data_IF_669277694679
#
_entry.id   IF_669277694679
#
_cell.length_a   1.000
_cell.length_b   1.000
_cell.length_c   1.000
_cell.angle_alpha   90.00
_cell.angle_beta   90.00
_cell.angle_gamma   90.00
#
_symmetry.space_group_name_H-M   'P 1'
#
loop_
_entity.id
_entity.type
_entity.pdbx_description
1 polymer ?
#
# COMPACT_ATOMS: atom_id res chain seq x y z
N UNK A 1 -14.64 23.46 22.86
CA UNK A 1 -13.72 22.94 22.18
C UNK A 1 -13.88 22.94 21.03
N UNK A 2 -12.70 22.55 19.89
CA UNK A 2 -12.64 22.42 18.41
C UNK A 2 -11.59 22.01 18.07
N UNK A 3 -12.06 20.98 17.61
CA UNK A 3 -11.65 19.60 16.66
C UNK A 3 -10.93 19.98 15.65
N UNK A 4 -9.49 19.87 15.20
CA UNK A 4 -8.90 20.23 13.88
C UNK A 4 -8.90 18.48 13.27
N UNK A 5 -9.43 18.50 12.13
CA UNK A 5 -9.28 17.00 10.78
C UNK A 5 -8.20 17.51 10.25
N UNK A 6 -7.67 16.08 9.89
CA UNK A 6 -6.98 16.35 8.82
C UNK A 6 -7.85 15.50 7.12
N UNK A 7 -7.73 15.83 6.17
CA UNK A 7 -8.39 14.79 4.81
C UNK A 7 -6.98 14.29 4.16
N UNK A 8 -7.19 13.11 3.55
CA UNK A 8 -5.99 12.74 2.68
C UNK A 8 -6.93 12.52 1.66
N UNK A 9 -6.28 12.19 0.65
CA UNK A 9 -6.96 11.47 -0.60
C UNK A 9 -5.83 11.40 -1.75
N UNK A 10 -6.14 10.26 -2.03
CA UNK A 10 -5.04 9.73 -3.12
C UNK A 10 -6.11 9.13 -4.45
N UNK A 11 -6.02 9.10 -5.83
CA UNK A 11 -6.57 8.68 -6.46
C UNK A 11 -5.87 7.84 -7.49
N UNK A 12 -6.11 6.90 -8.39
CA UNK A 12 -5.42 6.22 -9.27
C UNK A 12 -6.29 5.81 -10.59
N UNK A 13 -6.41 6.03 -11.47
CA UNK A 13 -6.59 5.43 -13.00
C UNK A 13 -5.79 4.39 -13.49
N UNK A 14 -6.81 3.14 -14.16
CA UNK A 14 -6.35 1.79 -14.35
C UNK A 14 -5.07 2.81 -15.60
N UNK A 15 -4.18 2.09 -16.56
CA UNK A 15 -3.83 2.81 -17.59
C UNK A 15 -5.01 2.57 -18.76
N UNK A 16 -5.72 1.25 -18.60
CA UNK A 16 -6.53 1.29 -20.19
C UNK A 16 -7.48 2.10 -20.01
N UNK A 17 -7.72 2.98 -18.61
CA UNK A 17 -9.30 3.73 -18.60
C UNK A 17 -10.19 3.22 -18.05
N UNK A 18 -10.43 2.39 -17.80
CA UNK A 18 -11.66 1.24 -17.52
C UNK A 18 -12.22 1.40 -16.03
N UNK A 19 -10.94 2.10 -15.02
CA UNK A 19 -11.42 1.80 -13.64
C UNK A 19 -10.36 3.07 -12.70
N UNK A 20 -11.33 3.53 -11.92
CA UNK A 20 -10.79 4.68 -10.67
C UNK A 20 -10.56 3.92 -9.57
N UNK A 21 -9.52 4.12 -8.95
CA UNK A 21 -9.78 3.87 -7.15
C UNK A 21 -9.32 5.46 -6.98
N UNK A 22 -10.69 5.36 -5.88
CA UNK A 22 -10.41 6.60 -4.49
C UNK A 22 -9.97 6.24 -3.23
N UNK A 23 -9.18 6.28 -2.83
CA UNK A 23 -8.56 6.76 -1.41
C UNK A 23 -8.88 7.91 -0.44
N UNK A 24 -9.90 7.94 0.49
CA UNK A 24 -9.98 8.97 1.28
C UNK A 24 -9.84 8.60 3.05
N UNK A 25 -8.75 9.63 3.35
CA UNK A 25 -8.58 9.61 4.84
C UNK A 25 -8.83 10.53 5.54
N UNK A 26 -9.89 10.54 6.90
CA UNK A 26 -10.19 11.46 7.44
C UNK A 26 -9.55 10.97 9.39
N UNK A 27 -8.62 12.00 9.64
CA UNK A 27 -8.24 11.69 11.01
C UNK A 27 -8.12 13.03 11.70
N UNK A 28 -8.75 13.05 13.28
CA UNK A 28 -8.38 13.72 13.91
C UNK A 28 -7.10 14.40 14.66
N UNK A 29 -6.46 15.20 14.16
CA UNK A 29 -5.11 15.83 14.83
C UNK A 29 -4.75 16.71 15.68
N UNK A 30 -5.73 17.54 16.43
CA UNK A 30 -5.53 18.43 17.30
C UNK A 30 -7.21 18.58 18.06
N UNK A 31 -7.37 18.32 19.28
CA UNK A 31 -7.84 18.82 20.19
C UNK A 31 -7.91 20.15 21.07
N UNK A 32 -8.33 21.30 20.97
CA UNK A 32 -8.03 22.61 21.28
C UNK A 32 -8.88 23.14 22.39
N UNK A 33 -8.59 23.17 23.43
CA UNK A 33 -9.70 24.09 24.47
C UNK A 33 -10.09 25.26 24.15
N UNK A 34 -11.22 26.00 24.98
CA UNK A 34 -11.54 26.99 24.82
C UNK A 34 -10.80 28.47 24.86
N UNK A 35 -9.34 28.05 26.04
CA UNK A 35 -8.43 29.07 26.01
C UNK A 35 -7.61 28.39 24.95
N UNK A 36 -7.71 27.75 24.48
CA UNK A 36 -6.46 27.69 23.06
C UNK A 36 -5.02 26.45 23.47
N UNK A 37 -5.45 26.11 24.37
CA UNK A 37 -4.53 25.23 24.75
C UNK A 37 -4.79 23.94 24.18
N UNK A 38 -4.18 23.38 23.38
CA UNK A 38 -3.78 22.25 22.44
C UNK A 38 -4.28 21.10 23.66
N UNK A 39 -4.94 19.95 23.59
CA UNK A 39 -5.14 18.56 24.76
C UNK A 39 -4.37 17.68 23.87
N UNK A 40 -3.10 17.26 24.15
CA UNK A 40 -2.42 15.53 23.76
C UNK A 40 -3.20 15.08 24.05
N UNK A 41 -3.69 14.43 23.37
CA UNK A 41 -4.68 13.16 23.26
C UNK A 41 -3.37 12.14 23.17
N UNK A 42 -3.57 10.97 24.45
CA UNK A 42 -2.59 9.72 23.68
C UNK A 42 -3.81 8.55 24.30
N UNK A 43 -4.72 8.20 22.91
CA UNK A 43 -5.76 7.35 22.75
C UNK A 43 -6.65 7.42 21.44
N UNK A 44 -7.77 6.40 20.99
CA UNK A 44 -8.40 6.40 19.93
C UNK A 44 -9.17 7.58 19.53
N UNK A 45 -8.99 8.25 18.43
CA UNK A 45 -9.63 9.07 17.53
C UNK A 45 -10.44 8.51 16.52
N UNK A 46 -12.08 9.09 16.63
CA UNK A 46 -12.41 8.22 15.56
C UNK A 46 -11.95 8.63 14.04
N UNK A 47 -11.66 7.98 13.10
CA UNK A 47 -11.02 8.14 12.17
C UNK A 47 -10.96 6.80 10.95
N UNK A 48 -11.49 7.50 9.82
CA UNK A 48 -12.29 6.65 9.01
C UNK A 48 -11.50 6.72 7.55
N UNK A 49 -11.18 6.06 7.25
CA UNK A 49 -11.06 5.75 5.97
C UNK A 49 -11.68 4.77 5.05
N UNK A 50 -11.47 5.21 4.03
CA UNK A 50 -13.05 4.81 2.56
C UNK A 50 -11.73 4.61 1.46
N UNK A 51 -12.21 3.59 0.52
CA UNK A 51 -11.56 3.34 -0.56
C UNK A 51 -12.72 2.49 -1.62
N UNK A 52 -12.88 3.56 -2.60
CA UNK A 52 -13.98 3.25 -3.67
C UNK A 52 -13.02 2.67 -4.98
N UNK A 53 -13.96 1.75 -5.53
CA UNK A 53 -13.81 1.42 -7.01
C UNK A 53 -14.84 1.56 -7.80
N UNK A 54 -14.75 2.98 -9.11
CA UNK A 54 -15.30 3.34 -9.50
C UNK A 54 -15.08 2.50 -10.97
N UNK A 55 -16.10 2.27 -12.23
CA UNK A 55 -15.86 2.40 -13.39
C UNK A 55 -15.70 3.43 -14.52
N UNK A 56 -15.71 3.59 -15.66
CA UNK A 56 -15.16 4.86 -16.55
C UNK A 56 -16.35 5.62 -16.85
N UNK A 57 -17.46 5.60 -16.21
CA UNK A 57 -18.38 6.35 -16.24
C UNK A 57 -18.87 6.89 -14.75
N UNK A 58 -17.57 6.40 -13.78
CA UNK A 58 -17.68 7.65 -12.62
C UNK A 58 -18.75 6.56 -11.63
N UNK A 59 -19.31 5.39 -12.34
CA UNK A 59 -20.08 4.45 -10.80
C UNK A 59 -19.30 3.72 -10.08
N UNK A 60 -19.63 4.09 -8.58
CA UNK A 60 -19.35 2.84 -7.83
C UNK A 60 -19.74 1.67 -7.79
N UNK A 61 -18.05 1.01 -8.17
CA UNK A 61 -18.46 -0.88 -7.94
C UNK A 61 -18.77 -1.31 -6.48
N UNK A 62 -18.05 -0.71 -6.16
CA UNK A 62 -17.75 -1.12 -4.51
C UNK A 62 -17.54 -0.34 -3.51
N UNK A 63 -17.27 -0.13 -2.09
CA UNK A 63 -16.57 0.31 -1.12
C UNK A 63 -15.91 -0.29 0.00
N UNK A 64 -15.13 -0.05 0.37
CA UNK A 64 -14.47 -0.48 2.05
C UNK A 64 -13.86 0.66 2.75
N UNK A 65 -14.25 0.56 4.22
CA UNK A 65 -14.55 1.44 5.29
C UNK A 65 -13.18 0.59 6.07
N UNK A 66 -12.46 1.38 6.57
CA UNK A 66 -11.55 0.91 7.83
C UNK A 66 -11.09 1.66 8.31
N UNK A 67 -12.08 1.81 9.93
CA UNK A 67 -12.42 2.14 10.93
C UNK A 67 -11.36 1.76 11.81
N UNK A 68 -9.86 2.08 11.92
CA UNK A 68 -9.05 1.63 12.91
C UNK A 68 -7.78 2.29 12.86
N UNK A 69 -7.30 3.17 13.97
CA UNK A 69 -6.34 3.88 14.37
C UNK A 69 -6.84 5.34 14.87
N UNK A 70 -5.91 6.11 15.15
CA UNK A 70 -5.57 7.68 15.16
C UNK A 70 -5.66 8.48 14.25
N UNK A 71 -5.24 8.15 13.05
CA UNK A 71 -5.29 8.48 11.62
C UNK A 71 -4.89 7.01 11.02
N UNK A 72 -5.84 6.75 10.18
CA UNK A 72 -5.94 5.99 9.42
C UNK A 72 -5.52 6.50 8.07
N UNK A 73 -3.96 6.51 7.98
CA UNK A 73 -3.15 7.39 6.39
C UNK A 73 -4.01 6.36 5.61
N UNK A 74 -4.46 6.71 4.90
CA UNK A 74 -4.85 6.30 3.51
C UNK A 74 -3.09 6.71 2.43
N UNK A 75 -1.95 5.50 2.66
CA UNK A 75 -0.71 6.11 2.79
C UNK A 75 -0.58 5.96 0.92
N UNK A 76 -1.14 5.04 0.33
CA UNK A 76 -1.00 4.84 -1.23
C UNK A 76 -2.41 3.81 -1.79
N UNK A 77 -2.46 3.93 -2.88
CA UNK A 77 -2.93 3.15 -3.71
C UNK A 77 -2.59 2.61 -5.31
N UNK A 78 -3.05 1.63 -5.97
CA UNK A 78 -2.19 1.96 -6.96
C UNK A 78 -4.06 0.35 -7.82
N UNK A 79 -3.95 0.50 -9.02
CA UNK A 79 -4.90 0.01 -9.62
C UNK A 79 -3.98 -0.99 -11.23
N UNK A 80 -4.37 -2.14 -11.33
CA UNK A 80 -4.53 -3.05 -12.75
C UNK A 80 -5.51 -2.61 -13.48
N UNK A 81 -4.95 -2.92 -15.27
CA UNK A 81 -5.92 -2.73 -16.12
C UNK A 81 -7.28 -3.51 -15.63
N UNK A 82 -6.90 -4.52 -15.25
CA UNK A 82 -8.47 -5.69 -15.06
C UNK A 82 -8.62 -5.60 -13.40
N UNK A 83 -9.24 -3.87 -13.00
CA UNK A 83 -9.49 -3.58 -11.50
C UNK A 83 -8.73 -3.90 -10.22
N UNK A 84 -7.85 -4.75 -10.46
CA UNK A 84 -7.36 -5.32 -9.38
C UNK A 84 -6.48 -4.23 -8.49
N UNK A 85 -7.45 -3.77 -6.92
CA UNK A 85 -6.25 -2.74 -6.38
C UNK A 85 -5.67 -3.49 -4.96
N UNK A 86 -4.73 -2.42 -5.05
CA UNK A 86 -3.52 -2.80 -3.74
C UNK A 86 -3.81 -1.19 -2.89
N UNK A 87 -3.92 -1.46 -1.89
CA UNK A 87 -3.92 0.10 -0.87
C UNK A 87 -2.78 -0.56 0.50
N UNK A 88 -2.64 0.76 1.17
CA UNK A 88 -1.62 0.59 2.20
C UNK A 88 -2.51 1.23 3.08
N UNK A 89 -3.22 0.92 4.05
CA UNK A 89 -3.47 1.63 5.42
C UNK A 89 -3.25 1.50 6.27
N UNK A 90 -2.22 2.32 7.01
CA UNK A 90 -1.78 3.00 8.26
C UNK A 90 -2.57 2.65 9.42
N UNK A 91 -2.07 2.08 10.63
CA UNK A 91 -3.10 1.88 11.82
C UNK A 91 -3.10 3.16 12.99
N UNK A 92 -2.05 4.26 12.57
CA UNK A 92 -1.82 5.16 13.20
C UNK A 92 -0.31 5.63 13.66
N UNK A 93 -0.19 6.22 14.62
CA UNK A 93 1.20 6.73 15.24
C UNK A 93 1.64 6.06 16.26
N UNK A 94 0.62 5.75 16.61
CA UNK A 94 1.05 5.15 18.03
C UNK A 94 1.03 2.98 17.66
N UNK A 95 0.46 2.67 16.84
CA UNK A 95 0.16 1.24 16.64
C UNK A 95 1.24 0.94 15.84
N UNK A 96 2.02 1.64 14.83
CA UNK A 96 3.50 1.73 13.83
C UNK A 96 2.80 0.46 12.80
N UNK A 97 1.72 0.36 12.48
CA UNK A 97 1.47 -0.57 11.82
C UNK A 97 0.77 -0.59 10.20
N UNK A 98 1.54 -0.05 9.16
CA UNK A 98 0.65 0.10 7.73
C UNK A 98 0.15 -1.62 7.62
N UNK A 99 -0.91 -1.79 6.98
CA UNK A 99 -0.92 -2.39 6.01
C UNK A 99 -1.13 -2.68 4.72
N UNK A 100 -1.04 -3.59 4.04
CA UNK A 100 -1.52 -3.67 2.98
C UNK A 100 -2.54 -4.52 2.32
N UNK A 101 -3.61 -4.31 1.81
CA UNK A 101 -4.62 -4.67 1.36
C UNK A 101 -4.52 -4.87 -0.12
N UNK A 102 -5.17 -6.12 -0.74
CA UNK A 102 -5.87 -5.91 -1.87
C UNK A 102 -7.42 -6.61 -2.12
N UNK A 103 -7.78 -6.11 -3.40
CA UNK A 103 -8.85 -6.25 -3.86
C UNK A 103 -9.06 -6.56 -4.75
N UNK A 104 -10.05 -7.63 -5.17
CA UNK A 104 -10.77 -7.89 -6.30
C UNK A 104 -11.56 -6.94 -6.97
N UNK A 105 -11.89 -6.88 -8.52
CA UNK A 105 -13.06 -6.30 -8.96
C UNK A 105 -14.27 -5.99 -8.42
N UNK A 106 -14.96 -7.13 -7.95
CA UNK A 106 -16.20 -7.18 -6.86
C UNK A 106 -15.97 -6.72 -5.50
N UNK A 107 -14.62 -6.46 -5.06
CA UNK A 107 -14.52 -6.19 -3.67
C UNK A 107 -14.06 -7.55 -2.62
N UNK A 108 -14.07 -8.19 -3.32
CA UNK A 108 -13.55 -9.18 -2.62
C UNK A 108 -11.71 -9.49 -2.20
N UNK A 109 -11.63 -8.92 -0.77
CA UNK A 109 -9.93 -9.29 -0.17
C UNK A 109 -9.34 -10.19 -0.42
N UNK A 110 -8.78 -10.18 -1.74
CA UNK A 110 -7.03 -11.30 -1.69
C UNK A 110 -6.16 -11.63 -1.20
N UNK A 111 -5.31 -9.95 -0.45
CA UNK A 111 -4.49 -10.07 0.14
C UNK A 111 -4.61 -9.27 1.39
N UNK A 112 -4.12 -10.27 2.54
CA UNK A 112 -4.06 -8.59 4.07
C UNK A 112 -2.14 -8.97 3.98
N UNK A 113 -1.71 -7.79 4.24
CA UNK A 113 -0.10 -8.44 4.48
C UNK A 113 0.74 -7.41 5.21
N UNK A 114 1.20 -7.39 6.24
CA UNK A 114 1.62 -8.42 7.10
C UNK A 114 0.34 -9.54 7.66
N UNK A 115 0.67 -10.65 7.91
CA UNK A 115 -0.15 -11.57 8.60
C UNK A 115 -0.25 -11.46 10.05
N UNK A 116 0.56 -11.16 11.11
CA UNK A 116 0.93 -10.35 11.97
C UNK A 116 1.30 -9.61 12.07
N UNK A 117 0.92 -8.73 12.93
CA UNK A 117 1.42 -7.74 13.92
C UNK A 117 2.99 -7.54 14.27
N UNK A 118 3.50 -6.37 14.11
CA UNK A 118 5.00 -6.59 14.33
C UNK A 118 5.71 -7.40 13.37
N UNK A 119 5.27 -8.18 12.22
CA UNK A 119 6.58 -8.93 11.48
C UNK A 119 6.82 -8.14 10.11
N UNK A 120 5.97 -7.08 9.89
CA UNK A 120 6.76 -6.26 8.84
C UNK A 120 5.99 -5.31 8.49
N UNK A 121 6.38 -4.23 7.76
CA UNK A 121 5.61 -2.63 7.40
C UNK A 121 6.11 -2.43 6.10
N UNK A 122 4.66 -2.51 5.08
CA UNK A 122 4.78 -1.88 4.20
C UNK A 122 4.97 -0.89 3.80
N UNK A 123 5.86 -0.12 3.11
CA UNK A 123 6.33 1.25 3.08
C UNK A 123 5.34 1.95 2.32
N UNK A 124 5.81 3.12 2.77
CA UNK A 124 4.73 4.43 1.89
C UNK A 124 4.70 4.73 0.73
N UNK A 125 3.91 5.81 0.48
CA UNK A 125 3.71 6.02 -1.09
C UNK A 125 4.80 5.89 -2.35
N UNK A 126 4.69 5.72 -3.34
CA UNK A 126 5.79 5.40 -4.37
C UNK A 126 6.28 4.21 -4.96
N UNK A 127 5.99 3.35 -4.05
CA UNK A 127 7.06 1.80 -4.24
C UNK A 127 6.23 0.69 -4.65
N UNK A 128 4.53 0.52 -4.78
CA UNK A 128 4.14 -0.05 -5.40
C UNK A 128 3.80 -0.39 -6.86
N UNK A 129 4.16 -1.87 -6.93
CA UNK A 129 3.90 -1.91 -8.52
C UNK A 129 3.10 -3.25 -9.20
N UNK A 130 1.78 -3.12 -9.96
CA UNK A 130 1.06 -4.12 -10.24
C UNK A 130 1.31 -4.30 -11.44
N UNK A 131 1.27 -5.73 -12.16
CA UNK A 131 1.61 -6.08 -13.14
C UNK A 131 -0.44 -5.60 -14.09
N UNK A 132 -0.27 -5.20 -15.19
CA UNK A 132 -1.56 -5.32 -16.05
C UNK A 132 -2.36 -5.95 -15.43
N UNK A 133 -2.23 -7.21 -15.45
CA UNK A 133 -3.86 -8.95 -15.25
C UNK A 133 -3.73 -8.52 -13.50
N UNK A 134 -3.20 -7.29 -12.98
CA UNK A 134 -3.05 -7.76 -11.49
C UNK A 134 -2.83 -8.81 -10.64
N UNK A 135 -2.16 -9.55 -11.25
CA UNK A 135 -1.84 -10.58 -10.93
C UNK A 135 -0.31 -10.48 -9.64
N UNK A 136 0.47 -10.08 -10.18
CA UNK A 136 1.60 -9.64 -9.96
C UNK A 136 1.85 -8.74 -8.77
N UNK A 137 2.09 -8.29 -7.65
CA UNK A 137 2.70 -6.98 -6.97
C UNK A 137 3.83 -7.03 -6.52
N UNK A 138 4.49 -5.89 -6.35
CA UNK A 138 5.70 -5.80 -5.31
C UNK A 138 4.92 -4.44 -5.02
N UNK A 139 6.06 -4.67 -3.60
CA UNK A 139 6.02 -3.40 -2.55
C UNK A 139 7.14 -3.46 -1.82
N UNK A 140 7.55 -2.44 -1.55
CA UNK A 140 8.63 -2.09 -0.53
C UNK A 140 8.63 -2.35 1.10
N UNK A 141 8.78 -2.99 1.68
CA UNK A 141 8.50 -3.70 3.26
C UNK A 141 9.95 -3.40 4.39
N UNK A 142 9.35 -2.74 5.30
CA UNK A 142 10.28 -2.45 5.98
C UNK A 142 10.11 -4.12 7.16
N UNK A 143 11.24 -3.93 7.94
CA UNK A 143 11.24 -5.29 8.85
C UNK A 143 11.80 -4.52 10.09
N UNK A 144 11.18 -4.99 11.45
CA UNK A 144 11.78 -4.25 12.93
C UNK A 144 13.12 -4.83 12.77
N UNK A 145 14.60 -4.17 13.29
CA UNK A 145 15.73 -4.36 13.22
C UNK A 145 16.28 -5.90 13.37
N UNK A 146 17.16 -6.19 12.65
CA UNK A 146 18.43 -5.13 11.82
C UNK A 146 18.06 -4.76 10.44
N UNK A 147 16.76 -5.68 9.97
CA UNK A 147 16.96 -5.33 8.67
C UNK A 147 16.42 -4.49 7.90
N UNK A 148 17.18 -4.01 7.03
CA UNK A 148 17.02 -2.69 5.70
C UNK A 148 15.55 -3.32 5.34
N UNK A 149 15.26 -2.11 4.80
CA UNK A 149 13.77 -2.10 3.63
C UNK A 149 13.87 -3.49 2.60
N UNK A 150 13.44 -4.37 2.36
CA UNK A 150 13.13 -4.99 1.31
C UNK A 150 11.91 -5.07 0.21
N UNK A 151 12.63 -5.35 -0.99
CA UNK A 151 11.00 -5.78 -1.88
C UNK A 151 10.27 -6.87 -1.84
N UNK A 152 9.48 -7.01 -1.82
CA UNK A 152 8.59 -8.05 -1.68
C UNK A 152 7.67 -8.01 -2.77
N UNK A 153 7.53 -9.70 -3.38
CA UNK A 153 6.90 -9.61 -4.69
C UNK A 153 5.90 -10.59 -4.37
N UNK A 154 4.81 -10.51 -4.78
CA UNK A 154 3.29 -10.93 -4.08
C UNK A 154 3.07 -12.08 -5.93
N UNK A 155 2.63 -13.43 -5.53
CA UNK A 155 1.55 -13.79 -7.06
C UNK A 155 0.01 -13.62 -5.84
N UNK A 156 -0.51 -12.39 -6.46
CA UNK A 156 -2.07 -12.36 -5.89
C UNK A 156 -2.69 -13.82 -5.98
N UNK A 157 -2.83 -14.48 -6.89
CA UNK A 157 -3.65 -15.71 -7.13
C UNK A 157 -3.45 -16.91 -6.36
N UNK A 158 -2.14 -16.98 -6.12
CA UNK A 158 -1.74 -18.16 -5.20
C UNK A 158 -1.43 -17.70 -3.68
N UNK A 159 -1.54 -16.19 -3.63
CA UNK A 159 -1.15 -15.57 -1.94
C UNK A 159 0.33 -16.24 -1.40
N UNK A 160 1.74 -16.68 -3.03
CA UNK A 160 2.43 -16.90 -2.74
C UNK A 160 3.63 -15.44 -2.47
N UNK A 161 4.73 -15.66 -1.79
CA UNK A 161 5.35 -14.46 -2.24
C UNK A 161 6.79 -14.64 -2.31
N UNK A 162 7.90 -14.01 -2.48
CA UNK A 162 9.29 -13.72 -2.63
C UNK A 162 9.87 -12.04 -1.86
N UNK A 163 10.42 -12.64 -1.06
CA UNK A 163 11.61 -11.62 -0.29
C UNK A 163 13.14 -11.32 -0.63
N UNK A 164 12.86 -10.35 -1.48
CA UNK A 164 14.46 -9.76 -2.54
C UNK A 164 15.43 -9.99 -1.17
N UNK A 165 16.39 -10.64 -1.77
CA UNK A 165 17.75 -10.61 -1.67
C UNK A 165 18.26 -9.52 -1.52
N UNK A 166 17.98 -8.58 -3.13
CA UNK A 166 18.41 -7.03 -2.83
C UNK A 166 17.74 -5.90 -2.87
N UNK A 167 17.88 -4.79 -2.07
CA UNK A 167 16.65 -4.10 -2.49
C UNK A 167 16.55 -3.01 -3.68
N UNK A 168 15.64 -3.65 -4.46
CA UNK A 168 15.27 -3.02 -5.78
C UNK A 168 14.27 -2.66 -6.09
N UNK A 169 14.48 -2.08 -6.81
CA UNK A 169 13.70 -0.25 -7.57
C UNK A 169 12.97 -1.13 -8.53
N UNK A 170 11.66 -1.12 -8.13
CA UNK A 170 10.45 -1.35 -9.44
C UNK A 170 10.19 -0.95 -10.50
N UNK A 171 10.39 -0.80 -11.74
CA UNK A 171 9.86 0.32 -12.90
C UNK A 171 8.56 -0.22 -13.18
N UNK A 172 8.49 -1.76 -13.25
CA UNK A 172 7.66 -1.97 -14.32
C UNK A 172 7.90 -4.18 -13.58
N UNK A 173 6.35 -4.40 -13.83
CA UNK A 173 5.70 -5.48 -13.63
C UNK A 173 5.25 -6.19 -15.41
N UNK A 174 5.68 -7.52 -16.07
CA UNK A 174 4.92 -7.60 -16.77
C UNK A 174 3.43 -8.83 -16.20
N UNK A 175 3.02 -9.24 -17.32
CA UNK A 175 1.62 -10.28 -17.00
C UNK A 175 2.29 -11.82 -16.79
N UNK A 176 3.60 -11.86 -16.90
CA UNK A 176 4.45 -13.49 -17.13
C UNK A 176 4.99 -13.39 -15.77
N UNK A 177 5.26 -12.54 -15.10
CA UNK A 177 5.76 -12.06 -13.55
C UNK A 177 7.18 -11.90 -13.58
N UNK A 178 7.62 -11.18 -14.84
CA UNK A 178 9.10 -10.51 -14.79
C UNK A 178 9.07 -8.75 -14.16
N UNK A 179 9.81 -9.17 -13.78
CA UNK A 179 10.15 -7.19 -13.17
C UNK A 179 11.04 -6.53 -14.12
N UNK A 180 11.29 -5.93 -14.58
CA UNK A 180 11.74 -4.18 -14.76
C UNK A 180 12.47 -3.89 -13.38
N UNK A 181 14.12 -4.30 -13.50
CA UNK A 181 14.63 -3.64 -11.98
C UNK A 181 15.73 -2.96 -11.84
N UNK A 182 16.05 -2.20 -10.74
CA UNK A 182 17.58 -1.87 -10.51
C UNK A 182 17.80 -1.99 -9.47
N UNK A 183 19.11 -1.55 -9.25
CA UNK A 183 19.23 -2.07 -7.14
C UNK A 183 20.44 -0.96 -7.14
N UNK A 184 20.62 -0.36 -5.99
CA UNK A 184 22.25 -0.02 -5.42
C UNK A 184 23.25 -1.13 -5.20
N UNK A 185 24.53 -1.27 -5.60
CA UNK A 185 25.10 -2.25 -5.01
C UNK A 185 26.40 -1.37 -4.14
N UNK A 186 26.06 -1.82 -2.84
CA UNK A 186 26.82 -1.01 -1.75
C UNK A 186 28.22 -1.25 -1.90
N UNK A 187 28.27 -2.38 -1.74
CA UNK A 187 30.12 -2.99 -2.06
C UNK A 187 30.80 -2.01 -3.43
N UNK A 188 30.21 -1.62 -4.33
CA UNK A 188 30.28 -1.65 -5.66
C UNK A 188 30.51 0.42 -5.36
N UNK A 189 29.74 0.53 -4.31
CA UNK A 189 28.95 2.08 -4.46
C UNK A 189 28.46 2.82 -5.86
N UNK A 190 27.46 1.24 -6.23
CA UNK A 190 27.09 2.30 -7.73
C UNK A 190 25.70 1.49 -7.84
N UNK A 191 24.73 2.43 -8.65
CA UNK A 191 23.86 1.34 -9.71
C UNK A 191 23.93 0.23 -10.65
N UNK A 192 23.27 -0.42 -10.23
CA UNK A 192 23.17 -1.69 -11.60
C UNK A 192 22.81 -1.09 -12.72
N UNK A 193 23.02 -1.66 -13.65
CA UNK A 193 22.51 -1.65 -15.28
C UNK A 193 21.01 -2.02 -14.47
N UNK A 194 20.01 -1.57 -15.16
CA UNK A 194 18.85 -2.34 -15.13
C UNK A 194 18.37 -3.77 -15.73
N UNK A 195 18.38 -4.36 -14.89
CA UNK A 195 17.79 -5.65 -15.39
C UNK A 195 16.02 -6.51 -15.36
N UNK A 196 15.97 -7.59 -16.35
CA UNK A 196 14.90 -8.36 -16.01
C UNK A 196 15.43 -9.28 -15.12
N UNK A 197 14.07 -9.30 -13.79
CA UNK A 197 14.03 -10.70 -13.56
C UNK A 197 12.59 -11.23 -13.21
N UNK A 198 12.95 -12.82 -13.49
CA UNK A 198 12.21 -13.75 -13.63
C UNK A 198 11.68 -13.90 -12.31
N UNK A 199 10.55 -12.59 -11.21
CA UNK A 199 10.87 -13.44 -9.55
C UNK A 199 9.69 -14.34 -9.53
N UNK A 200 9.05 -15.23 -10.39
CA UNK A 200 8.28 -16.08 -9.68
C UNK A 200 8.87 -17.56 -9.57
N UNK A 201 9.79 -17.25 -10.25
CA UNK A 201 11.10 -19.12 -9.99
C UNK A 201 11.65 -18.91 -8.40
N UNK A 202 11.09 -17.67 -7.39
CA UNK A 202 11.89 -17.54 -6.78
C UNK A 202 10.32 -17.47 -5.53
N UNK A 203 9.42 -17.69 -6.31
CA UNK A 203 8.00 -17.15 -5.04
C UNK A 203 7.94 -18.55 -3.99
N UNK A 204 7.42 -18.57 -3.06
CA UNK A 204 7.33 -19.26 -1.37
C UNK A 204 6.03 -19.61 -1.54
N UNK A 205 5.40 -20.36 -1.33
CA UNK A 205 4.21 -21.20 -1.16
C UNK A 205 3.80 -20.71 0.12
#
# INVERSE_FOLDING_TARGET
>A
MKIRRQISKNAKISENGKYAVIGTGIGTIDVINNDGTEISFRGEGPSESRLELLDNNGNVLWEKKFVEGRCPNFMDCIIAQNGIVAVIIGKGIEIGEDILHAYNTNGDEILVYPKKIGEAYPGGAGDMRISPNGRYLAVQVGFLYPTASKKVFFDLQSGSLWKADKPYVVYEITNEGQAKVDYYDADKKKLSATETIDFKKYLEE
#
